data_IF_902280157673
#
_entry.id   IF_902280157673
#
_cell.length_a   1.000
_cell.length_b   1.000
_cell.length_c   1.000
_cell.angle_alpha   90.00
_cell.angle_beta   90.00
_cell.angle_gamma   90.00
#
_symmetry.space_group_name_H-M   'P 1'
#
loop_
_entity.id
_entity.type
_entity.pdbx_description
1 polymer ?
#
# COMPACT_ATOMS: atom_id res chain seq x y z
N UNK A 1 4.55 17.67 -22.67
CA UNK A 1 3.26 17.15 -22.10
C UNK A 1 2.74 15.93 -21.60
N UNK A 2 2.95 15.41 -20.73
CA UNK A 2 2.42 14.15 -19.84
C UNK A 2 1.65 14.77 -19.40
N UNK A 3 0.22 14.50 -19.71
CA UNK A 3 -0.85 15.04 -18.67
C UNK A 3 -1.57 13.33 -18.25
N UNK A 4 -0.78 12.92 -17.93
CA UNK A 4 -1.77 11.83 -16.64
C UNK A 4 -1.11 11.89 -15.20
N UNK A 5 -1.64 12.32 -14.01
CA UNK A 5 -0.75 12.63 -13.08
C UNK A 5 -0.04 11.84 -12.18
N UNK A 6 1.27 11.72 -12.64
CA UNK A 6 2.04 11.04 -11.70
C UNK A 6 2.58 12.21 -11.57
N UNK A 7 2.56 12.67 -9.92
CA UNK A 7 3.63 13.86 -9.29
C UNK A 7 4.80 13.50 -9.21
N UNK A 8 5.70 12.92 -9.49
CA UNK A 8 6.94 12.25 -9.87
C UNK A 8 7.64 13.91 -9.21
N UNK A 9 7.19 14.53 -8.74
CA UNK A 9 7.70 15.70 -8.23
C UNK A 9 8.23 15.89 -6.56
N UNK A 10 8.42 14.39 -6.12
CA UNK A 10 9.20 14.56 -4.63
C UNK A 10 10.61 14.92 -4.42
N UNK A 11 11.31 13.62 -5.96
CA UNK A 11 12.80 13.33 -6.10
C UNK A 11 13.68 15.33 -6.07
N UNK A 12 12.77 15.76 -7.00
CA UNK A 12 12.91 17.75 -7.15
C UNK A 12 12.83 18.13 -6.01
N UNK A 13 12.15 17.80 -4.79
CA UNK A 13 11.57 19.10 -3.76
C UNK A 13 12.46 18.06 -2.31
N UNK A 14 13.59 17.17 -2.27
CA UNK A 14 14.13 16.51 -1.40
C UNK A 14 13.39 15.48 -0.35
N UNK A 15 12.70 14.33 -1.26
CA UNK A 15 11.58 13.72 -0.10
C UNK A 15 12.53 12.48 0.18
N UNK A 16 12.62 12.08 1.00
CA UNK A 16 13.16 11.00 1.35
C UNK A 16 12.72 9.53 0.91
N UNK A 17 11.41 9.61 0.37
CA UNK A 17 10.62 8.68 -0.27
C UNK A 17 9.39 9.03 -0.60
N UNK A 18 8.88 8.38 -1.71
CA UNK A 18 7.63 8.59 -2.43
C UNK A 18 6.23 7.85 -1.86
N UNK A 19 4.91 7.64 -1.80
CA UNK A 19 3.86 6.86 -1.58
C UNK A 19 3.73 7.62 -2.88
N UNK A 20 3.34 6.12 -3.86
CA UNK A 20 2.88 6.38 -5.50
C UNK A 20 1.76 5.59 -5.04
N UNK A 21 0.31 6.18 -5.77
CA UNK A 21 -1.07 6.06 -5.74
C UNK A 21 -1.30 6.44 -7.07
N UNK A 22 -2.67 5.95 -7.50
CA UNK A 22 -3.31 6.40 -8.56
C UNK A 22 -4.85 7.16 -7.81
N UNK A 23 -5.49 8.02 -8.69
CA UNK A 23 -6.86 8.17 -8.23
C UNK A 23 -6.83 8.69 -6.85
N UNK A 24 -6.48 10.22 -6.68
CA UNK A 24 -6.03 10.84 -5.17
C UNK A 24 -7.67 10.99 -4.96
N UNK A 25 -8.33 11.41 -5.62
CA UNK A 25 -9.97 12.04 -5.22
C UNK A 25 -10.33 10.40 -4.45
N UNK A 26 -10.08 9.37 -4.83
CA UNK A 26 -10.30 8.12 -4.28
C UNK A 26 -9.65 7.71 -2.88
N UNK A 27 -8.50 9.01 -2.13
CA UNK A 27 -8.16 8.56 -1.42
C UNK A 27 -6.55 7.28 -1.35
N UNK A 28 -6.61 7.78 -3.19
CA UNK A 28 -5.22 6.81 -3.42
C UNK A 28 -5.85 5.34 -3.55
N UNK A 29 -5.09 4.65 -4.77
CA UNK A 29 -5.48 3.52 -5.41
C UNK A 29 -4.23 2.86 -6.08
N UNK A 30 -4.29 1.32 -6.51
CA UNK A 30 -3.33 0.50 -6.87
C UNK A 30 -2.87 1.11 -8.09
N UNK A 31 -1.79 1.80 -8.65
CA UNK A 31 -1.10 2.36 -10.10
C UNK A 31 -1.08 1.73 -10.90
N UNK A 32 -1.31 1.40 -12.45
CA UNK A 32 -1.14 0.56 -13.10
C UNK A 32 0.35 -0.38 -13.05
N UNK A 33 0.03 -1.40 -13.95
CA UNK A 33 1.76 -1.82 -14.00
C UNK A 33 2.59 -1.28 -14.85
N UNK A 34 1.75 -0.36 -15.76
CA UNK A 34 2.82 0.46 -16.64
C UNK A 34 3.16 1.49 -15.61
N UNK A 35 2.98 2.10 -15.00
CA UNK A 35 3.10 3.32 -13.91
C UNK A 35 3.82 3.12 -13.02
N UNK A 36 3.83 1.82 -12.39
CA UNK A 36 4.79 0.91 -12.00
C UNK A 36 6.28 0.78 -12.58
N UNK A 37 6.27 0.04 -13.78
CA UNK A 37 7.65 -0.09 -14.38
C UNK A 37 8.16 1.30 -14.78
N UNK A 38 7.43 2.46 -15.61
CA UNK A 38 7.98 3.82 -15.74
C UNK A 38 8.71 4.29 -14.47
N UNK A 39 7.75 4.41 -13.32
CA UNK A 39 8.48 4.74 -11.92
C UNK A 39 9.69 3.80 -11.62
N UNK A 40 10.10 2.92 -11.74
CA UNK A 40 11.31 1.90 -11.73
C UNK A 40 12.24 2.67 -12.33
N UNK A 41 11.82 2.97 -13.26
CA UNK A 41 12.91 3.14 -14.56
C UNK A 41 13.57 4.37 -13.91
N UNK A 42 12.71 5.72 -13.95
CA UNK A 42 12.97 7.28 -13.76
C UNK A 42 13.24 7.28 -12.27
N UNK A 43 12.75 6.96 -11.23
CA UNK A 43 12.97 7.22 -10.08
C UNK A 43 14.34 6.38 -9.15
N UNK A 44 14.83 7.16 -8.28
CA UNK A 44 15.78 6.71 -7.78
C UNK A 44 15.77 6.42 -6.30
N UNK A 45 14.93 7.50 -5.62
CA UNK A 45 14.41 7.63 -3.97
C UNK A 45 13.43 6.24 -4.21
N UNK A 46 13.44 5.90 -2.46
CA UNK A 46 12.65 4.72 -2.19
C UNK A 46 11.07 5.07 -2.83
N UNK A 47 10.13 4.58 -3.34
CA UNK A 47 9.07 4.54 -3.98
C UNK A 47 8.50 3.71 -3.09
N UNK A 48 6.85 3.73 -2.23
CA UNK A 48 6.06 2.62 -1.58
C UNK A 48 4.98 2.38 -2.50
N UNK A 49 4.83 1.81 -3.50
CA UNK A 49 3.33 2.12 -4.41
C UNK A 49 2.00 1.41 -3.01
N UNK A 50 0.87 2.29 -3.31
CA UNK A 50 -0.22 1.97 -2.37
C UNK A 50 -0.92 0.37 -3.19
N UNK A 51 -1.02 -0.26 -2.56
CA UNK A 51 -1.99 -1.66 -2.93
C UNK A 51 -3.27 -1.57 -2.44
N UNK A 52 -4.24 -1.04 -3.06
CA UNK A 52 -6.00 -0.66 -2.50
C UNK A 52 -6.23 -1.04 -4.10
N UNK A 53 -7.86 -1.95 -3.91
CA UNK A 53 -8.25 -1.80 -5.61
C UNK A 53 -9.41 -1.25 -5.78
N UNK A 54 -9.45 -0.70 -4.56
CA UNK A 54 -10.99 0.28 -5.11
C UNK A 54 -10.88 1.47 -4.02
N UNK A 55 -11.70 2.88 -3.83
CA UNK A 55 -12.10 3.41 -3.01
C UNK A 55 -13.59 2.96 -1.70
N UNK A 56 -13.68 3.96 -1.26
CA UNK A 56 -14.53 3.15 0.26
C UNK A 56 -13.68 2.55 1.12
N UNK A 57 -14.17 1.44 1.79
CA UNK A 57 -13.80 0.83 2.85
C UNK A 57 -12.47 0.23 2.55
N UNK A 58 -12.12 -0.83 3.71
CA UNK A 58 -11.03 -1.50 3.61
C UNK A 58 -11.18 -2.99 3.87
N UNK A 59 -12.81 -3.47 3.74
CA UNK A 59 -13.47 -4.71 3.84
C UNK A 59 -13.88 -5.18 2.52
N UNK A 60 -12.35 -5.92 1.86
CA UNK A 60 -12.77 -6.35 0.92
C UNK A 60 -13.26 -7.60 0.25
N UNK A 61 -13.80 -7.55 -0.21
CA UNK A 61 -14.48 -9.82 -0.86
C UNK A 61 -13.14 -10.52 -1.15
N UNK A 62 -13.59 -11.70 -1.35
CA UNK A 62 -12.29 -12.61 -1.51
C UNK A 62 -11.36 -12.34 -2.86
N UNK A 63 -12.26 -11.77 -3.76
CA UNK A 63 -12.23 -11.77 -5.16
C UNK A 63 -11.07 -10.59 -5.43
N UNK A 64 -11.52 -9.28 -4.64
CA UNK A 64 -10.47 -8.16 -4.40
C UNK A 64 -9.56 -8.48 -3.94
N UNK A 65 -9.34 -9.29 -2.17
CA UNK A 65 -7.84 -9.96 -1.73
C UNK A 65 -7.36 -10.68 -2.75
N UNK A 66 -7.95 -11.48 -3.59
CA UNK A 66 -6.73 -12.30 -4.60
C UNK A 66 -6.17 -11.40 -5.49
N UNK A 67 -6.76 -10.30 -6.15
CA UNK A 67 -5.72 -9.00 -6.84
C UNK A 67 -5.03 -8.90 -6.17
N UNK A 68 -5.37 -7.81 -4.64
CA UNK A 68 -4.37 -7.66 -3.71
C UNK A 68 -3.31 -8.36 -3.81
N UNK A 69 -3.50 -9.12 -3.56
CA UNK A 69 -1.72 -10.57 -3.83
C UNK A 69 -1.26 -10.64 -5.01
N UNK A 70 -1.96 -10.66 -5.99
CA UNK A 70 -1.73 -10.63 -6.82
C UNK A 70 -0.85 -9.01 -7.38
N UNK A 71 -1.21 -7.90 -7.23
CA UNK A 71 -0.22 -6.82 -7.10
C UNK A 71 0.37 -7.08 -6.13
N UNK A 72 0.42 -7.38 -5.01
CA UNK A 72 1.54 -7.21 -3.94
C UNK A 72 3.03 -8.18 -4.72
N UNK A 73 2.37 -9.32 -5.22
CA UNK A 73 3.34 -10.12 -6.16
C UNK A 73 4.25 -8.86 -7.17
N UNK A 74 3.14 -8.22 -7.86
CA UNK A 74 3.83 -8.13 -9.09
C UNK A 74 4.59 -6.66 -8.68
N UNK A 75 4.37 -5.59 -7.46
CA UNK A 75 5.64 -4.92 -6.58
C UNK A 75 6.53 -5.55 -6.57
N UNK A 76 6.52 -6.72 -5.84
CA UNK A 76 7.65 -7.47 -5.35
C UNK A 76 8.96 -7.62 -6.71
N UNK A 77 8.19 -8.48 -7.76
CA UNK A 77 8.90 -8.49 -8.51
C UNK A 77 9.88 -7.56 -9.10
N UNK A 78 8.75 -6.48 -9.15
CA UNK A 78 9.38 -5.23 -10.10
C UNK A 78 10.58 -4.60 -8.77
N UNK A 79 10.77 -4.82 -7.36
CA UNK A 79 11.65 -4.30 -6.73
C UNK A 79 11.94 -3.38 -6.52
N UNK A 80 10.49 -2.84 -6.16
CA UNK A 80 10.17 -2.22 -5.42
C UNK A 80 10.42 -2.08 -3.30
N UNK A 81 11.00 -1.38 -2.79
CA UNK A 81 11.64 -1.69 -1.47
C UNK A 81 10.58 -1.49 -0.31
N UNK A 82 9.46 -0.90 -0.66
CA UNK A 82 8.03 -1.58 0.04
C UNK A 82 7.00 -1.35 -0.89
N UNK A 83 5.85 -1.19 0.25
CA UNK A 83 4.45 -1.32 -0.31
C UNK A 83 3.51 -0.54 0.94
N UNK A 84 2.33 0.01 0.34
CA UNK A 84 1.53 0.99 1.48
C UNK A 84 0.33 -0.17 1.19
N UNK A 85 -0.46 -1.04 2.53
CA UNK A 85 -1.56 -1.43 2.31
C UNK A 85 -2.33 -1.88 3.82
N UNK A 86 -3.71 -1.66 3.98
CA UNK A 86 -4.32 -2.09 4.66
C UNK A 86 -5.14 -2.77 4.99
N UNK A 87 -6.35 -3.79 5.42
CA UNK A 87 -7.51 -4.46 5.79
C UNK A 87 -7.77 -4.65 6.99
N UNK A 88 -9.44 -4.41 6.59
CA UNK A 88 -9.98 -4.62 8.26
C UNK A 88 -11.43 -5.51 7.66
N UNK A 89 -11.58 -5.94 8.81
CA UNK A 89 -13.02 -7.18 8.94
C UNK A 89 -14.61 -5.79 9.06
N UNK A 90 -15.00 -6.68 8.71
CA UNK A 90 -16.53 -6.04 8.82
C UNK A 90 -16.74 -5.40 10.38
N UNK A 91 -16.57 -5.14 11.13
CA UNK A 91 -15.81 -5.12 12.66
C UNK A 91 -15.62 -3.93 12.86
N UNK A 92 -14.33 -3.41 11.25
CA UNK A 92 -13.67 -2.39 11.37
C UNK A 92 -12.39 -2.77 12.49
N UNK A 93 -12.11 -4.06 12.86
CA UNK A 93 -10.86 -4.38 13.29
C UNK A 93 -10.02 -4.93 11.99
N UNK A 94 -8.44 -4.50 12.44
CA UNK A 94 -7.71 -5.23 11.70
C UNK A 94 -7.67 -6.65 11.31
N UNK A 95 -7.98 -7.27 9.87
CA UNK A 95 -8.09 -8.34 9.52
C UNK A 95 -6.83 -9.02 9.57
N UNK A 96 -6.06 -9.89 10.76
CA UNK A 96 -4.81 -10.36 10.66
C UNK A 96 -4.88 -11.56 9.52
N UNK A 97 -5.73 -12.41 9.35
CA UNK A 97 -5.91 -13.57 8.38
C UNK A 97 -5.24 -13.36 7.70
N UNK A 98 -6.13 -11.92 6.89
CA UNK A 98 -5.57 -11.33 5.43
C UNK A 98 -4.15 -10.96 5.59
N UNK A 99 -3.99 -9.87 6.65
CA UNK A 99 -2.62 -9.38 6.74
C UNK A 99 -1.49 -10.45 6.55
N UNK A 100 -2.21 -11.61 7.13
CA UNK A 100 -0.29 -12.31 7.59
C UNK A 100 0.07 -12.68 6.20
N UNK A 101 -1.33 -13.04 5.39
CA UNK A 101 -1.26 -13.69 4.02
C UNK A 101 -0.21 -12.54 3.11
N UNK A 102 -0.70 -11.04 3.00
CA UNK A 102 0.18 -10.43 2.17
C UNK A 102 1.21 -10.04 2.89
N UNK A 103 1.58 -10.32 4.30
CA UNK A 103 2.78 -10.00 4.75
C UNK A 103 3.61 -11.72 3.98
N UNK A 104 3.78 -12.94 4.11
CA UNK A 104 3.88 -14.01 3.43
C UNK A 104 4.46 -13.47 1.82
N UNK A 105 3.35 -12.89 1.19
CA UNK A 105 3.57 -12.77 -0.18
C UNK A 105 4.86 -11.72 -0.63
N UNK A 106 4.59 -10.59 0.51
CA UNK A 106 5.39 -9.53 0.42
C UNK A 106 6.98 -9.84 1.02
N UNK A 107 7.34 -10.78 1.49
CA UNK A 107 8.70 -11.23 1.84
C UNK A 107 9.60 -10.20 2.71
N UNK A 108 10.48 -9.57 2.17
CA UNK A 108 11.53 -8.81 2.43
C UNK A 108 11.15 -7.47 2.37
N UNK A 109 9.87 -7.01 1.61
CA UNK A 109 9.52 -5.81 1.52
C UNK A 109 9.16 -4.95 2.76
N UNK A 110 9.13 -3.74 3.05
CA UNK A 110 8.63 -3.07 4.05
C UNK A 110 7.41 -2.65 3.75
N UNK A 111 6.53 -3.28 4.61
CA UNK A 111 5.60 -3.00 4.59
C UNK A 111 4.31 -1.81 5.79
N UNK A 112 4.14 -0.94 5.13
CA UNK A 112 2.86 0.46 5.83
C UNK A 112 2.13 0.37 5.95
N UNK A 113 1.46 0.36 6.85
CA UNK A 113 -0.25 -0.21 7.13
C UNK A 113 -0.46 1.02 7.04
N UNK A 114 -1.58 1.61 6.84
CA UNK A 114 -2.11 2.85 5.94
C UNK A 114 -3.75 3.38 6.55
N UNK A 115 -4.34 4.42 6.13
CA UNK A 115 -5.04 5.55 6.82
C UNK A 115 -6.57 4.21 7.02
N UNK A 116 -6.58 2.99 6.94
CA UNK A 116 -7.59 2.05 7.45
C UNK A 116 -7.19 1.93 8.79
N UNK A 117 -6.07 2.47 9.42
CA UNK A 117 -6.24 2.62 10.82
C UNK A 117 -7.08 3.80 11.53
N UNK A 118 -7.40 5.07 10.71
CA UNK A 118 -8.11 5.99 11.27
C UNK A 118 -9.47 5.14 10.97
N UNK A 119 -9.93 3.98 10.41
CA UNK A 119 -11.02 3.91 10.71
C UNK A 119 -11.38 2.26 11.31
N UNK A 120 -10.31 2.37 12.24
CA UNK A 120 -9.94 1.27 13.24
C UNK A 120 -10.82 1.41 14.28
N UNK A 121 -12.16 0.23 14.52
CA UNK A 121 -12.82 0.27 15.58
C UNK A 121 -11.86 0.26 16.94
N UNK A 122 -11.06 -0.38 16.63
CA UNK A 122 -10.32 -0.74 17.62
C UNK A 122 -8.98 0.25 17.81
N UNK A 123 -8.99 1.20 18.26
CA UNK A 123 -7.98 2.03 17.90
C UNK A 123 -7.27 1.97 19.37
N UNK A 124 -7.36 1.03 20.28
CA UNK A 124 -6.51 0.65 21.43
C UNK A 124 -5.01 0.12 21.18
N UNK A 125 -4.20 0.66 22.35
CA UNK A 125 -2.81 -0.56 22.32
C UNK A 125 -2.36 -2.21 21.40
N UNK A 126 -3.36 -2.99 21.17
CA UNK A 126 -3.14 -4.29 20.85
C UNK A 126 -2.96 -3.93 19.17
N UNK A 127 -3.57 -3.11 18.83
CA UNK A 127 -3.72 -3.10 17.34
C UNK A 127 -2.34 -2.59 16.70
N UNK A 128 -1.96 -1.58 17.18
CA UNK A 128 -1.00 -0.61 17.45
C UNK A 128 0.43 -1.66 17.52
N UNK A 129 0.30 -2.32 18.69
CA UNK A 129 1.03 -2.82 19.20
C UNK A 129 1.62 -3.99 18.28
N UNK A 130 0.44 -4.63 17.56
CA UNK A 130 0.79 -5.89 16.92
C UNK A 130 1.20 -5.24 15.34
N UNK A 131 1.08 -4.07 15.11
CA UNK A 131 1.48 -3.42 13.54
C UNK A 131 2.74 -3.11 13.70
N UNK A 132 3.25 -2.38 15.12
CA UNK A 132 4.72 -1.76 15.23
C UNK A 132 5.46 -3.47 15.70
N UNK A 133 5.08 -4.39 16.07
CA UNK A 133 5.51 -5.78 15.89
C UNK A 133 5.95 -6.36 14.59
N UNK A 134 5.18 -6.00 13.74
CA UNK A 134 5.07 -6.74 12.46
C UNK A 134 5.32 -6.07 11.00
N UNK A 135 5.28 -4.39 11.25
CA UNK A 135 5.21 -3.45 10.38
C UNK A 135 6.50 -2.26 10.58
N UNK A 136 6.92 -1.75 10.12
CA UNK A 136 7.69 -0.22 10.00
C UNK A 136 6.66 0.43 9.82
N UNK A 137 5.64 1.17 11.21
CA UNK A 137 5.07 2.07 10.94
C UNK A 137 5.73 3.40 10.88
N UNK A 138 5.24 4.33 9.78
CA UNK A 138 5.72 5.50 9.59
C UNK A 138 4.96 6.07 10.06
#
# INVERSE_FOLDING_TARGET
>A
MLQHGVRAGGQRQGADRIELCAAPQEGGLTPSLGVLKSVREAVTIPVHPIIRPRGGDFCYTAGEFAAMLDDVAAVKDLGFPGMVIGVLDADGRVDRARMKKIMAAAGTLAVTFHRAFDMCADRARPALSWLNSAFSVS
#
